data_IF_462879079610
#
_entry.id   IF_462879079610
#
_cell.length_a   1.000
_cell.length_b   1.000
_cell.length_c   1.000
_cell.angle_alpha   90.00
_cell.angle_beta   90.00
_cell.angle_gamma   90.00
#
_symmetry.space_group_name_H-M   'P 1'
#
loop_
_entity.id
_entity.type
_entity.pdbx_description
1 polymer ?
#
# COMPACT_ATOMS: atom_id res chain seq x y z
N UNK A 1 18.14 -7.41 -27.44
CA UNK A 1 18.22 -7.65 -25.96
C UNK A 1 18.16 -6.34 -25.28
N UNK A 2 16.81 -5.85 -24.81
CA UNK A 2 16.55 -4.39 -24.24
C UNK A 2 15.74 -4.69 -23.14
N UNK A 3 16.37 -4.00 -22.10
CA UNK A 3 15.84 -4.23 -20.78
C UNK A 3 15.52 -2.57 -19.98
N UNK A 4 13.78 -2.31 -20.55
CA UNK A 4 13.40 -0.82 -20.44
C UNK A 4 13.05 -1.50 -18.98
N UNK A 5 13.77 -0.70 -17.87
CA UNK A 5 13.20 -0.84 -16.73
C UNK A 5 12.96 0.64 -16.38
N UNK A 6 11.32 0.52 -16.57
CA UNK A 6 10.91 1.81 -16.09
C UNK A 6 9.82 1.26 -15.01
N UNK A 7 9.68 1.54 -14.02
CA UNK A 7 8.79 1.73 -12.82
C UNK A 7 7.72 1.19 -13.28
N UNK A 8 6.67 -0.06 -12.58
CA UNK A 8 5.40 -0.07 -12.77
C UNK A 8 4.50 0.84 -13.26
N UNK A 9 3.99 1.06 -14.80
CA UNK A 9 3.55 2.07 -14.88
C UNK A 9 1.81 2.20 -14.47
N UNK A 10 1.52 1.39 -13.00
CA UNK A 10 0.14 1.10 -12.36
C UNK A 10 0.43 0.36 -11.08
N UNK A 11 0.51 1.28 -9.88
CA UNK A 11 0.18 1.11 -9.02
C UNK A 11 -0.92 -0.33 -8.37
N UNK A 12 -0.07 -1.71 -8.81
CA UNK A 12 -0.97 -2.98 -8.41
C UNK A 12 -1.97 -2.52 -7.60
N UNK A 13 -3.11 -2.22 -7.77
CA UNK A 13 -4.51 -1.86 -6.69
C UNK A 13 -5.13 -2.89 -6.57
N UNK A 14 -5.38 -3.11 -4.98
CA UNK A 14 -6.33 -4.46 -4.49
C UNK A 14 -7.40 -3.48 -3.43
N UNK A 15 -8.38 -4.03 -4.10
CA UNK A 15 -9.89 -3.83 -3.93
C UNK A 15 -10.15 -4.57 -2.80
N UNK A 16 -10.71 -4.14 -1.63
CA UNK A 16 -11.67 -4.93 -0.60
C UNK A 16 -12.59 -4.25 -0.26
N UNK A 17 -13.86 -4.83 0.83
CA UNK A 17 -14.74 -4.10 1.35
C UNK A 17 -14.28 -4.47 3.14
N UNK A 18 -13.19 -4.73 3.16
CA UNK A 18 -12.62 -5.48 4.81
C UNK A 18 -11.26 -4.85 5.01
N UNK A 19 -11.57 -3.31 5.41
CA UNK A 19 -9.78 -2.59 6.06
C UNK A 19 -9.05 -3.71 6.22
N UNK A 20 -9.88 -4.10 7.65
CA UNK A 20 -8.36 -5.16 8.41
C UNK A 20 -7.80 -6.11 7.53
N UNK A 21 -8.53 -6.95 6.40
CA UNK A 21 -7.78 -7.76 5.44
C UNK A 21 -7.00 -7.21 4.57
N UNK A 22 -7.16 -6.00 3.80
CA UNK A 22 -6.16 -5.10 3.21
C UNK A 22 -5.13 -4.41 3.90
N UNK A 23 -5.31 -4.50 5.30
CA UNK A 23 -4.21 -4.10 5.85
C UNK A 23 -3.02 -5.34 6.51
N UNK A 24 -3.94 -6.92 6.52
CA UNK A 24 -3.02 -7.54 6.42
C UNK A 24 -2.19 -8.05 5.29
N UNK A 25 -2.92 -7.89 4.37
CA UNK A 25 -2.48 -8.47 3.29
C UNK A 25 -1.25 -7.51 2.44
N UNK A 26 -1.51 -6.07 2.75
CA UNK A 26 -0.50 -4.78 2.55
C UNK A 26 0.25 -5.40 3.47
N UNK A 27 0.62 -5.47 4.53
CA UNK A 27 1.69 -5.87 5.53
C UNK A 27 2.22 -6.69 4.88
N UNK A 28 1.85 -8.25 4.90
CA UNK A 28 2.39 -9.24 4.10
C UNK A 28 2.80 -9.04 3.57
N UNK A 29 2.33 -8.63 1.99
CA UNK A 29 2.83 -8.37 0.93
C UNK A 29 4.57 -7.37 0.89
N UNK A 30 4.47 -6.01 1.64
CA UNK A 30 5.69 -5.79 2.16
C UNK A 30 6.51 -6.42 2.80
N UNK A 31 6.21 -7.16 3.63
CA UNK A 31 7.65 -8.16 4.12
C UNK A 31 8.11 -9.00 3.62
N UNK A 32 7.08 -9.40 2.31
CA UNK A 32 7.54 -10.67 1.79
C UNK A 32 8.25 -10.03 0.71
N UNK A 33 8.21 -8.72 0.35
CA UNK A 33 9.01 -7.98 -1.15
C UNK A 33 10.51 -7.68 -0.65
N UNK A 34 10.99 -7.95 -1.53
CA UNK A 34 12.83 -7.57 -1.92
C UNK A 34 12.72 -6.16 -2.03
N UNK A 35 12.14 -5.92 -2.67
CA UNK A 35 12.15 -4.15 -2.95
C UNK A 35 10.63 -3.56 -1.78
N UNK A 36 10.77 -2.92 -1.22
CA UNK A 36 9.77 -2.57 -0.58
C UNK A 36 9.18 -1.60 -0.95
N UNK A 37 8.18 -1.63 -1.37
CA UNK A 37 6.96 -0.94 -2.02
C UNK A 37 6.46 0.04 -1.01
N UNK A 38 6.40 1.39 -1.35
CA UNK A 38 5.47 2.60 -0.35
C UNK A 38 4.25 2.34 -0.87
N UNK A 39 2.93 1.92 0.27
CA UNK A 39 1.85 1.52 0.18
C UNK A 39 1.18 2.35 0.73
N UNK A 40 -0.57 2.46 -0.09
CA UNK A 40 -1.32 3.67 0.69
C UNK A 40 -2.96 2.76 0.77
N UNK A 41 -3.35 2.99 1.70
CA UNK A 41 -4.46 2.39 1.92
C UNK A 41 -5.62 3.42 1.67
N UNK A 42 -6.78 3.30 0.46
CA UNK A 42 -7.49 4.26 0.82
C UNK A 42 -8.93 3.85 1.19
N UNK A 43 -10.02 4.82 1.44
CA UNK A 43 -11.41 4.68 1.67
C UNK A 43 -11.46 4.33 0.23
N UNK A 44 -13.19 4.41 -0.12
CA UNK A 44 -13.92 4.45 -0.92
C UNK A 44 -14.01 5.49 -1.75
N UNK A 45 -14.39 6.85 -1.40
CA UNK A 45 -13.94 8.33 -1.73
C UNK A 45 -12.78 8.39 -2.54
N UNK A 46 -11.78 7.39 -1.90
CA UNK A 46 -10.11 7.92 -2.38
C UNK A 46 -9.39 8.49 -1.75
N UNK A 47 -9.64 9.02 -0.68
CA UNK A 47 -8.66 9.46 0.76
C UNK A 47 -7.71 8.48 1.67
N UNK A 48 -6.69 8.62 1.42
CA UNK A 48 -5.51 7.84 2.24
C UNK A 48 -6.02 8.32 3.90
N UNK A 49 -6.30 6.54 3.95
CA UNK A 49 -6.24 6.49 5.59
C UNK A 49 -5.40 6.22 6.26
N UNK A 50 -4.34 5.51 5.34
CA UNK A 50 -2.95 4.40 6.01
C UNK A 50 -1.88 4.36 5.06
N UNK A 51 -0.89 4.95 5.79
CA UNK A 51 0.37 4.60 4.31
C UNK A 51 1.59 3.94 4.96
N UNK A 52 2.46 2.93 4.35
CA UNK A 52 3.60 2.54 5.30
C UNK A 52 4.64 2.65 3.61
N UNK A 53 5.74 3.51 4.46
CA UNK A 53 6.72 3.71 3.40
C UNK A 53 7.74 2.25 3.59
N UNK A 54 8.72 2.57 2.68
CA UNK A 54 9.99 1.34 2.64
C UNK A 54 10.73 0.75 3.93
N UNK A 55 10.47 1.96 4.99
CA UNK A 55 10.91 1.79 5.96
C UNK A 55 10.29 0.98 7.11
N UNK A 56 8.81 1.27 6.96
CA UNK A 56 8.02 1.16 8.10
C UNK A 56 7.61 -0.63 8.15
N UNK A 57 7.41 -0.93 9.26
CA UNK A 57 7.33 -2.64 10.20
C UNK A 57 6.03 -2.75 10.33
N UNK A 58 5.06 -1.74 9.88
CA UNK A 58 3.06 -1.37 10.37
C UNK A 58 3.46 -0.38 9.68
N UNK A 59 1.12 -0.01 9.59
CA UNK A 59 0.54 0.74 8.69
C UNK A 59 1.01 2.15 10.10
N UNK A 60 0.89 3.14 9.19
CA UNK A 60 1.02 4.35 10.02
C UNK A 60 -0.18 5.42 9.25
N UNK A 61 -1.01 5.54 10.40
CA UNK A 61 -2.65 6.13 10.34
C UNK A 61 -2.54 7.28 9.71
N UNK A 62 -2.97 8.03 8.48
CA UNK A 62 -3.58 9.24 8.39
C UNK A 62 -3.79 10.21 9.71
N UNK A 63 -3.19 11.36 10.04
CA UNK A 63 -4.09 12.26 10.95
C UNK A 63 -5.93 12.54 10.38
N UNK A 64 -6.21 12.09 9.10
CA UNK A 64 -7.43 12.77 9.43
C UNK A 64 -8.25 11.45 8.75
N UNK A 65 -7.82 10.55 9.05
CA UNK A 65 -8.79 9.46 9.64
C UNK A 65 -10.13 9.23 10.28
N UNK A 66 -10.86 10.45 10.53
CA UNK A 66 -11.71 10.71 11.49
C UNK A 66 -12.90 11.13 10.89
N UNK A 67 -13.79 10.42 10.38
CA UNK A 67 -15.11 10.65 10.41
C UNK A 67 -16.05 9.85 11.02
#
# INVERSE_FOLDING_TARGET
MQADYQGQPYPQAIYGTSEIILRMFGRDHHRAATIKPILTLKNPDGDTIATMDEWADDWTDTPEAKA
#
